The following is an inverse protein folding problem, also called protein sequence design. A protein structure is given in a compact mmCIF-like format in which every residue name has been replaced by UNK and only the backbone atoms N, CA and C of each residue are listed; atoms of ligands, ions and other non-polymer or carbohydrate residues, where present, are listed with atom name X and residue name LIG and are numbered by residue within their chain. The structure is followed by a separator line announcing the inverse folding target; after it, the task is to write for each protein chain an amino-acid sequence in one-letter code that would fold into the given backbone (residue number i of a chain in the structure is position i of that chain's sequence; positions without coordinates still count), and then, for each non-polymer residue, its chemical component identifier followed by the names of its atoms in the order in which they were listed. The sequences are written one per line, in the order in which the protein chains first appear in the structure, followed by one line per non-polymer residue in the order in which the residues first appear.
data_IF_885032134042
#
_entry.id   IF_885032134042
#
_cell.length_a   1.000
_cell.length_b   1.000
_cell.length_c   1.000
_cell.angle_alpha   90.00
_cell.angle_beta   90.00
_cell.angle_gamma   90.00
#
_symmetry.space_group_name_H-M   'P 1'
#
loop_
_entity.id
_entity.type
_entity.pdbx_description
1 polymer ?
#
# COMPACT_ATOMS: atom_id res chain seq x y z
N UNK A 1 23.92 43.58 -19.77
CA UNK A 1 23.65 42.13 -18.62
C UNK A 1 22.32 41.47 -19.12
N UNK A 2 22.16 40.09 -20.27
CA UNK A 2 21.64 39.76 -20.74
C UNK A 2 21.48 38.29 -19.90
N UNK A 3 20.78 38.07 -19.11
CA UNK A 3 20.69 36.64 -17.86
C UNK A 3 19.85 35.67 -19.04
N UNK A 4 20.95 34.30 -19.21
CA UNK A 4 19.72 33.37 -20.09
C UNK A 4 18.94 32.42 -19.56
N UNK A 5 17.67 32.90 -20.22
CA UNK A 5 16.46 32.18 -19.56
C UNK A 5 16.38 30.66 -19.81
N UNK A 6 16.82 30.07 -18.51
CA UNK A 6 17.29 28.21 -18.45
C UNK A 6 16.09 28.17 -19.17
N UNK A 7 15.85 27.17 -20.13
CA UNK A 7 14.69 26.48 -20.69
C UNK A 7 14.82 25.19 -20.37
N UNK A 8 13.88 25.32 -19.42
CA UNK A 8 13.33 23.91 -18.68
C UNK A 8 12.65 22.89 -19.41
N UNK A 9 13.85 22.15 -19.91
CA UNK A 9 13.32 20.91 -21.08
C UNK A 9 12.32 19.80 -19.94
N UNK A 10 11.14 20.29 -20.54
CA UNK A 10 9.95 19.44 -20.06
C UNK A 10 10.32 17.98 -20.55
N UNK A 11 10.68 16.90 -20.26
CA UNK A 11 11.14 15.92 -20.53
C UNK A 11 9.66 15.15 -21.10
N UNK A 12 9.65 15.25 -22.67
CA UNK A 12 8.46 14.50 -23.24
C UNK A 12 8.65 12.93 -23.48
N UNK A 13 9.02 12.63 -22.12
CA UNK A 13 9.19 10.60 -22.22
C UNK A 13 7.23 10.64 -21.81
N UNK A 14 6.47 9.45 -22.37
CA UNK A 14 5.63 9.46 -22.22
C UNK A 14 5.60 8.40 -20.76
N UNK A 15 3.91 9.21 -20.07
CA UNK A 15 4.09 8.86 -19.06
C UNK A 15 3.80 7.56 -18.96
N UNK A 16 4.27 6.81 -18.00
CA UNK A 16 3.95 4.87 -17.67
C UNK A 16 3.19 4.65 -16.83
N UNK A 17 2.72 3.96 -17.49
CA UNK A 17 0.73 3.65 -16.95
C UNK A 17 1.27 2.78 -15.77
N UNK A 18 0.26 2.37 -14.51
CA UNK A 18 0.51 2.09 -13.53
C UNK A 18 0.69 0.28 -13.73
N UNK A 19 0.32 -0.54 -15.10
CA UNK A 19 0.56 -1.48 -15.80
C UNK A 19 1.96 -1.72 -15.74
N UNK A 20 2.80 -1.04 -16.50
CA UNK A 20 4.16 -0.91 -16.91
C UNK A 20 5.21 -0.13 -15.99
N UNK A 21 4.55 0.47 -14.90
CA UNK A 21 5.04 1.03 -13.39
C UNK A 21 5.42 -0.81 -12.88
N UNK A 22 4.38 -1.62 -12.38
CA UNK A 22 4.15 -2.81 -11.97
C UNK A 22 5.21 -3.59 -12.73
N UNK A 23 5.11 -3.75 -13.84
CA UNK A 23 5.93 -4.62 -15.10
C UNK A 23 7.77 -4.68 -14.18
N UNK A 24 7.70 -3.11 -14.10
CA UNK A 24 8.95 -3.02 -14.72
C UNK A 24 9.36 -3.04 -12.72
N UNK A 25 8.97 -3.16 -11.87
CA UNK A 25 9.12 -3.41 -10.60
C UNK A 25 8.50 -5.24 -10.30
N UNK A 26 8.50 -5.95 -11.21
CA UNK A 26 8.50 -7.19 -11.43
C UNK A 26 7.41 -7.59 -10.11
N UNK A 27 6.28 -7.01 -10.73
CA UNK A 27 4.82 -7.24 -9.88
C UNK A 27 3.66 -7.33 -10.40
N UNK A 28 3.53 -9.10 -10.09
CA UNK A 28 2.15 -9.28 -9.95
C UNK A 28 1.05 -9.09 -9.34
N UNK A 29 0.17 -8.66 -9.52
CA UNK A 29 -1.23 -8.45 -8.60
C UNK A 29 -1.90 -9.46 -8.23
N UNK A 30 -1.90 -9.97 -7.35
CA UNK A 30 -2.79 -11.17 -6.40
C UNK A 30 -4.46 -11.01 -6.72
N UNK A 31 -4.84 -12.16 -7.25
CA UNK A 31 -6.36 -11.87 -6.99
C UNK A 31 -6.85 -11.61 -5.52
N UNK A 32 -8.39 -10.39 -5.66
CA UNK A 32 -9.05 -10.40 -4.30
C UNK A 32 -9.09 -11.66 -3.54
N UNK A 33 -8.35 -11.68 -2.46
CA UNK A 33 -8.79 -12.66 -1.05
C UNK A 33 -10.18 -12.59 -0.75
N UNK A 34 -10.83 -13.85 -0.39
CA UNK A 34 -12.29 -14.04 -0.07
C UNK A 34 -11.98 -13.53 1.62
N UNK A 35 -12.46 -12.86 2.39
CA UNK A 35 -12.87 -12.44 3.58
C UNK A 35 -12.51 -13.28 4.49
N UNK A 36 -11.88 -13.64 5.38
CA UNK A 36 -11.64 -15.06 6.65
C UNK A 36 -13.08 -14.56 7.41
N UNK A 37 -13.73 -13.35 7.34
CA UNK A 37 -15.37 -12.86 8.49
C UNK A 37 -15.89 -12.19 7.86
N UNK A 38 -17.02 -11.64 8.14
CA UNK A 38 -17.84 -11.46 7.77
C UNK A 38 -18.14 -9.84 7.22
N UNK A 39 -17.57 -9.43 6.14
CA UNK A 39 -17.21 -8.36 6.01
C UNK A 39 -16.61 -8.58 4.44
N UNK A 40 -16.59 -7.19 3.43
CA UNK A 40 -16.24 -7.61 2.16
C UNK A 40 -14.91 -6.59 1.43
N UNK A 41 -14.14 -6.35 1.09
CA UNK A 41 -12.99 -6.97 0.57
C UNK A 41 -13.20 -5.01 0.61
N UNK A 42 -13.89 -3.93 -0.05
CA UNK A 42 -13.92 -3.12 0.11
C UNK A 42 -15.49 -2.16 -0.20
N UNK A 43 -15.18 -1.00 -0.14
CA UNK A 43 -16.87 -0.70 0.26
C UNK A 43 -16.73 0.70 -0.74
N UNK A 44 -17.31 1.19 -1.43
CA UNK A 44 -17.15 2.32 -2.63
C UNK A 44 -18.24 2.83 -1.98
N UNK A 45 -17.93 4.25 -2.04
CA UNK A 45 -19.32 5.11 -1.37
C UNK A 45 -18.84 6.76 -2.03
N UNK A 46 -19.53 6.84 -3.03
CA UNK A 46 -19.03 7.87 -4.17
C UNK A 46 -17.87 7.69 -5.36
N UNK A 47 -16.63 8.50 -5.01
CA UNK A 47 -15.62 8.39 -5.35
C UNK A 47 -14.31 7.61 -4.84
N UNK A 48 -14.65 7.37 -3.67
CA UNK A 48 -13.86 7.44 -2.23
C UNK A 48 -14.22 5.63 -2.22
N UNK A 49 -12.80 4.35 -2.75
CA UNK A 49 -13.04 3.31 -2.10
C UNK A 49 -12.06 3.31 -0.59
N UNK A 50 -12.92 2.71 0.54
CA UNK A 50 -12.45 1.79 2.08
C UNK A 50 -11.78 0.50 1.56
N UNK A 51 -10.58 0.15 1.55
CA UNK A 51 -10.32 -1.35 1.57
C UNK A 51 -10.14 -1.78 2.85
N UNK A 52 -10.41 -3.17 3.10
CA UNK A 52 -10.72 -3.69 4.29
C UNK A 52 -9.41 -3.75 4.98
N UNK A 53 -8.55 -3.52 6.08
CA UNK A 53 -7.65 -4.31 6.63
C UNK A 53 -7.05 -5.78 5.97
N UNK A 54 -5.43 -5.87 5.61
CA UNK A 54 -4.92 -7.18 4.83
C UNK A 54 -3.75 -7.27 5.94
N UNK A 55 -3.87 -8.52 6.50
CA UNK A 55 -2.70 -8.73 7.24
C UNK A 55 -1.19 -9.14 5.97
N UNK A 56 0.07 -9.26 6.85
CA UNK A 56 0.80 -9.45 6.06
C UNK A 56 0.90 -11.11 6.24
N UNK A 57 1.21 -11.49 4.73
CA UNK A 57 1.27 -13.03 4.40
C UNK A 57 2.89 -13.06 3.71
N UNK A 58 2.64 -14.48 4.17
CA UNK A 58 4.24 -14.90 3.23
C UNK A 58 4.21 -16.22 2.74
N UNK A 59 4.14 -17.04 1.39
CA UNK A 59 3.89 -18.08 0.97
C UNK A 59 2.30 -18.60 0.99
N UNK A 60 1.47 -17.75 0.95
CA UNK A 60 0.11 -17.58 1.56
C UNK A 60 -0.26 -17.75 3.11
N UNK A 61 0.14 -18.09 3.89
CA UNK A 61 0.11 -17.70 5.16
C UNK A 61 0.15 -16.66 5.51
N UNK A 62 -0.27 -16.67 7.06
CA UNK A 62 -0.23 -15.31 7.55
C UNK A 62 1.19 -15.58 7.98
N UNK A 63 2.49 -14.02 8.06
CA UNK A 63 3.09 -13.58 8.17
C UNK A 63 3.34 -13.15 9.98
N UNK A 64 3.71 -14.36 10.26
CA UNK A 64 3.79 -14.27 12.13
C UNK A 64 4.70 -13.27 12.83
N UNK A 65 4.74 -12.71 14.37
CA UNK A 65 5.52 -12.27 14.06
C UNK A 65 5.03 -10.83 15.29
N UNK A 66 6.03 -10.26 16.00
CA UNK A 66 6.61 -9.28 16.87
C UNK A 66 7.72 -8.40 16.31
N UNK A 67 7.21 -7.30 16.32
CA UNK A 67 8.66 -6.34 15.81
C UNK A 67 9.15 -5.73 17.28
N UNK A 68 10.49 -5.87 17.14
CA UNK A 68 11.09 -5.18 18.46
C UNK A 68 11.26 -6.69 19.76
N UNK A 69 10.78 -8.03 19.18
CA UNK A 69 10.97 -8.97 19.90
C UNK A 69 11.37 -10.26 19.23
N UNK A 70 10.81 -10.94 17.70
CA UNK A 70 10.72 -12.18 16.90
C UNK A 70 11.18 -11.36 15.80
N UNK A 71 11.00 -10.37 15.62
CA UNK A 71 11.12 -9.26 14.23
C UNK A 71 12.07 -7.96 14.08
N UNK A 72 12.83 -8.04 12.95
CA UNK A 72 13.55 -6.92 13.14
C UNK A 72 12.68 -5.58 12.36
N UNK A 73 13.02 -4.76 12.50
CA UNK A 73 12.54 -3.14 11.63
C UNK A 73 12.41 -4.02 9.92
N UNK A 74 13.46 -4.13 9.50
CA UNK A 74 13.91 -4.27 8.36
C UNK A 74 13.56 -5.63 7.77
N UNK A 75 12.55 -6.73 8.48
CA UNK A 75 11.74 -8.08 8.26
C UNK A 75 10.33 -7.44 8.17
N UNK A 76 9.93 -6.64 9.31
CA UNK A 76 8.68 -5.13 9.13
C UNK A 76 8.26 -4.75 7.78
N UNK A 77 9.44 -4.07 7.45
CA UNK A 77 9.42 -3.48 6.26
C UNK A 77 8.65 -4.36 4.67
N UNK A 78 9.90 -5.27 4.87
CA UNK A 78 9.61 -6.61 3.73
C UNK A 78 8.01 -6.97 3.96
N UNK A 79 7.36 -6.93 5.11
CA UNK A 79 6.19 -7.80 5.61
C UNK A 79 4.85 -6.37 4.91
N UNK A 80 5.31 -5.05 4.92
CA UNK A 80 4.59 -3.75 5.17
C UNK A 80 4.29 -3.61 3.36
N UNK A 81 5.66 -4.15 2.68
CA UNK A 81 5.62 -4.30 1.46
C UNK A 81 4.89 -4.94 0.50
N UNK A 82 4.84 -6.50 1.34
CA UNK A 82 3.86 -7.46 0.97
C UNK A 82 2.43 -7.09 1.26
N UNK A 83 2.11 -6.18 2.20
CA UNK A 83 0.72 -6.22 2.60
C UNK A 83 0.37 -4.98 1.19
N UNK A 84 1.36 -4.16 0.61
CA UNK A 84 0.96 -3.02 -0.34
C UNK A 84 0.31 -3.68 -1.52
N UNK A 85 1.52 -4.72 -2.45
CA UNK A 85 1.02 -5.62 -3.11
C UNK A 85 -0.59 -6.03 -2.82
N UNK A 86 -1.05 -6.52 -1.62
CA UNK A 86 -2.29 -7.13 -1.75
C UNK A 86 -3.18 -6.07 -1.39
N UNK A 87 -2.64 -5.11 -1.47
CA UNK A 87 -4.02 -3.95 -1.88
C UNK A 87 -4.17 -3.18 -2.60
N UNK A 88 -3.01 -3.26 -3.42
CA UNK A 88 -3.10 -2.92 -4.70
C UNK A 88 -3.92 -3.93 -5.83
N UNK A 89 -4.09 -5.31 -5.10
CA UNK A 89 -4.84 -6.06 -6.59
C UNK A 89 -6.30 -5.95 -5.73
N UNK A 90 -6.91 -5.33 -4.32
CA UNK A 90 -8.11 -5.15 -4.13
C UNK A 90 -8.58 -3.90 -4.36
N UNK A 91 -7.57 -2.89 -4.47
CA UNK A 91 -7.89 -1.93 -5.64
C UNK A 91 -8.28 -1.92 -6.82
N UNK A 92 -7.21 -2.91 -7.56
CA UNK A 92 -7.70 -3.33 -8.78
C UNK A 92 -8.79 -3.99 -9.19
N UNK A 93 -9.55 -4.35 -8.48
CA UNK A 93 -10.37 -5.54 -8.29
C UNK A 93 -11.78 -4.07 -7.86
N UNK A 94 -11.52 -3.34 -7.29
CA UNK A 94 -12.24 -1.93 -7.46
C UNK A 94 -12.78 -1.24 -8.43
N UNK A 95 -11.48 -1.00 -8.73
CA UNK A 95 -11.25 -0.02 -10.42
C UNK A 95 -11.88 -1.04 -11.62
N UNK A 96 -12.27 -2.29 -11.48
CA UNK A 96 -12.31 -3.20 -12.46
C UNK A 96 -14.30 -3.73 -12.58
N UNK A 97 -14.33 -3.37 -10.99
CA UNK A 97 -16.16 -3.53 -10.73
C UNK A 97 -16.84 -2.05 -11.64
N UNK A 98 -15.93 -0.92 -12.00
CA UNK A 98 -16.60 -0.19 -12.58
C UNK A 98 -15.86 0.06 -14.26
N UNK A 99 -15.38 -0.95 -14.64
CA UNK A 99 -14.90 -1.02 -16.09
C UNK A 99 -14.01 -0.34 -16.32
N UNK A 100 -12.82 -0.50 -15.55
CA UNK A 100 -11.35 0.36 -15.09
C UNK A 100 -10.77 -0.34 -14.86
N UNK A 101 -9.55 0.56 -14.53
CA UNK A 101 -8.07 -0.34 -14.18
C UNK A 101 -7.43 0.56 -13.13
N UNK A 102 -6.15 0.27 -13.04
CA UNK A 102 -5.80 0.84 -11.83
C UNK A 102 -5.42 2.36 -12.05
N UNK A 103 -5.22 2.66 -13.30
CA UNK A 103 -5.23 4.18 -14.28
C UNK A 103 -6.24 5.39 -13.54
N UNK A 104 -7.23 4.25 -13.25
CA UNK A 104 -8.66 5.57 -12.71
C UNK A 104 -8.34 5.94 -11.49
N UNK A 105 -7.15 5.45 -10.31
CA UNK A 105 -6.67 6.01 -9.47
C UNK A 105 -6.13 7.08 -9.43
N UNK A 106 -7.48 8.25 -8.96
CA UNK A 106 -6.59 9.85 -8.58
C UNK A 106 -6.00 9.85 -7.62
N UNK A 107 -6.23 9.56 -6.67
CA UNK A 107 -4.68 9.34 -5.75
C UNK A 107 -5.49 8.22 -4.40
N UNK A 108 -4.14 8.40 -3.69
CA UNK A 108 -4.43 7.52 -2.50
C UNK A 108 -4.65 8.14 -1.55
N UNK A 109 -5.33 8.17 -0.57
CA UNK A 109 -5.94 9.13 0.34
C UNK A 109 -5.32 8.86 1.83
N UNK A 110 -5.54 7.55 2.56
CA UNK A 110 -4.88 7.59 3.03
C UNK A 110 -4.30 5.76 3.86
N UNK A 111 -3.07 5.87 4.83
CA UNK A 111 -3.01 4.04 5.03
C UNK A 111 -2.77 4.16 6.56
N UNK A 112 -3.69 3.26 6.92
CA UNK A 112 -3.27 2.77 8.63
C UNK A 112 -2.83 1.84 9.04
N UNK A 113 -1.70 2.15 9.26
CA UNK A 113 -0.39 0.53 9.60
C UNK A 113 -0.83 0.16 11.30
N UNK A 114 -1.14 -0.85 11.37
CA UNK A 114 -1.33 -1.50 12.88
C UNK A 114 0.01 -2.86 12.97
N UNK A 115 0.74 -2.37 13.80
CA UNK A 115 1.93 -3.12 13.86
C UNK A 115 1.53 -3.87 15.20
N UNK A 116 2.17 -4.92 15.00
CA UNK A 116 2.03 -6.08 16.40
C UNK A 116 3.39 -5.70 16.98
N UNK A 117 3.94 -5.30 17.41
CA UNK A 117 5.10 -4.54 18.39
C UNK A 117 5.50 -4.90 20.04
N UNK A 118 6.40 -5.03 20.22
CA UNK A 118 7.05 -5.10 21.80
C UNK A 118 6.50 -3.98 22.73
N UNK A 119 5.86 -3.90 23.74
CA UNK A 119 5.83 -2.10 24.69
C UNK A 119 6.68 -1.59 24.67
N UNK A 120 8.22 -1.46 23.70
CA UNK A 120 9.59 -0.48 23.52
C UNK A 120 9.97 -0.11 22.59
N UNK A 121 9.18 -1.15 21.25
CA UNK A 121 9.01 -1.15 19.85
C UNK A 121 8.62 0.46 19.99
N UNK A 122 9.43 1.27 18.73
CA UNK A 122 9.30 3.01 18.48
C UNK A 122 9.64 3.01 17.43
N UNK A 123 9.61 1.90 16.42
CA UNK A 123 10.20 2.28 14.86
C UNK A 123 8.80 1.67 13.61
N UNK A 124 7.26 2.16 14.64
CA UNK A 124 6.52 1.44 13.66
C UNK A 124 6.02 2.53 12.05
N UNK A 125 7.29 3.79 12.13
CA UNK A 125 6.85 4.74 11.14
C UNK A 125 7.86 3.96 9.83
N UNK A 126 9.08 3.45 10.35
CA UNK A 126 9.84 2.94 9.34
C UNK A 126 9.38 1.45 9.05
N UNK A 127 8.76 0.82 9.55
CA UNK A 127 7.89 -0.38 8.86
C UNK A 127 7.16 -0.08 8.18
N UNK A 128 6.06 0.81 7.81
CA UNK A 128 5.50 1.39 7.72
C UNK A 128 6.03 2.02 5.65
N UNK A 129 6.67 2.44 6.34
CA UNK A 129 7.74 2.88 4.86
C UNK A 129 7.84 1.83 3.85
N UNK A 130 8.14 1.11 3.84
CA UNK A 130 7.87 -0.89 3.44
C UNK A 130 6.83 -0.19 2.44
N UNK A 131 5.53 -0.18 2.68
CA UNK A 131 4.36 0.10 2.27
C UNK A 131 4.38 1.48 1.70
N UNK A 132 4.27 2.51 1.89
CA UNK A 132 4.31 3.96 1.66
C UNK A 132 5.61 4.09 0.47
N UNK A 133 6.59 3.67 0.42
CA UNK A 133 7.08 3.90 -0.40
C UNK A 133 6.88 2.69 -1.82
N UNK A 134 6.34 1.51 -1.76
CA UNK A 134 6.34 0.99 -2.87
C UNK A 134 5.03 1.22 -3.71
N UNK A 135 3.95 1.96 -2.36
CA UNK A 135 2.62 3.29 -3.13
C UNK A 135 3.49 4.13 -4.10
N UNK A 136 4.33 4.93 -3.72
CA UNK A 136 4.83 6.04 -4.23
C UNK A 136 5.80 5.68 -5.70
N UNK A 137 6.23 4.59 -5.90
CA UNK A 137 7.09 3.95 -6.74
C UNK A 137 5.67 3.50 -8.02
N UNK A 138 4.66 2.86 -7.37
CA UNK A 138 3.80 3.00 -8.50
C UNK A 138 2.76 3.77 -9.18
N UNK A 139 2.38 4.72 -8.14
CA UNK A 139 1.27 5.90 -8.10
C UNK A 139 2.47 6.97 -8.35
N UNK A 140 3.54 7.15 -8.10
CA UNK A 140 4.20 7.99 -8.23
C UNK A 140 3.10 9.67 -7.66
N UNK A 141 3.09 10.93 -8.21
CA UNK A 141 2.32 11.86 -6.84
C UNK A 141 1.16 11.52 -6.68
N UNK A 142 0.34 10.71 -7.20
CA UNK A 142 -1.41 10.32 -6.85
C UNK A 142 -0.72 9.30 -5.69
N UNK A 143 0.80 9.08 -5.16
CA UNK A 143 0.69 7.53 -4.38
C UNK A 143 0.60 8.65 -2.74
N UNK A 144 1.30 9.94 -2.65
CA UNK A 144 1.45 10.84 -1.78
C UNK A 144 -0.15 10.62 -0.99
N UNK A 145 -0.06 10.14 0.32
CA UNK A 145 -1.32 9.61 0.88
C UNK A 145 -1.05 10.46 2.53
N UNK A 146 -1.93 10.72 2.82
CA UNK A 146 -2.10 10.66 4.79
C UNK A 146 -2.23 9.49 5.64
N UNK A 147 -1.13 9.44 6.62
CA UNK A 147 -0.77 8.03 7.22
C UNK A 147 -0.72 8.33 8.70
N UNK A 148 -1.41 7.01 9.27
CA UNK A 148 -1.06 6.72 10.53
C UNK A 148 -0.35 5.21 10.60
N UNK A 149 0.54 5.26 11.77
CA UNK A 149 1.54 4.20 12.28
C UNK A 149 1.64 3.81 13.47
N UNK A 150 1.14 2.59 14.31
CA UNK A 150 1.04 2.50 15.51
C UNK A 150 1.07 0.81 15.92
N UNK A 151 1.61 0.53 17.26
CA UNK A 151 1.77 -0.52 17.75
C UNK A 151 0.29 -1.08 18.23
N UNK A 152 -0.06 -2.03 18.17
CA UNK A 152 -1.39 -2.48 18.70
C UNK A 152 -0.96 -3.60 19.91
N UNK A 153 -1.85 -4.25 20.62
CA UNK A 153 -1.50 -5.37 21.50
C UNK A 153 -1.75 -6.92 21.42
N UNK A 154 -1.73 -7.14 19.19
CA UNK A 154 -2.56 -8.25 18.71
C UNK A 154 -2.48 -8.08 17.42
N UNK A 155 -2.26 -8.82 16.69
CA UNK A 155 -3.75 -9.27 15.46
C UNK A 155 -3.58 -10.31 15.03
N UNK A 156 -4.93 -10.28 14.01
CA UNK A 156 -5.47 -11.23 13.93
C UNK A 156 -4.22 -12.81 13.52
N UNK A 157 -4.48 -13.87 14.09
CA UNK A 157 -3.42 -14.93 13.75
C UNK A 157 -2.12 -14.65 13.94
N UNK A 158 -1.91 -13.98 14.81
CA UNK A 158 -0.30 -13.33 14.98
C UNK A 158 0.50 -12.43 14.39
N UNK A 159 -0.73 -12.37 13.01
CA UNK A 159 0.29 -11.82 11.94
C UNK A 159 1.14 -9.99 12.64
N UNK A 160 1.98 -9.92 12.23
CA UNK A 160 3.13 -9.09 12.48
C UNK A 160 2.70 -7.40 12.01
N UNK A 161 1.85 -6.90 11.09
CA UNK A 161 1.39 -5.91 10.43
C UNK A 161 0.12 -6.18 9.91
N UNK A 162 -0.56 -5.38 10.00
CA UNK A 162 -1.87 -4.93 8.94
C UNK A 162 -2.12 -3.32 8.43
N UNK A 163 -2.62 -3.63 7.42
CA UNK A 163 -2.65 -2.28 6.65
C UNK A 163 -3.65 -2.01 6.09
N UNK A 164 -4.55 -0.85 6.11
CA UNK A 164 -6.01 -0.61 5.67
C UNK A 164 -5.63 0.76 4.71
N UNK A 165 -6.10 0.62 3.85
CA UNK A 165 -6.50 1.86 2.32
C UNK A 165 -7.88 2.38 2.13
N UNK A 166 -6.97 4.37 1.86
CA UNK A 166 -8.81 4.60 1.09
C UNK A 166 -7.86 5.46 -0.29
N UNK A 167 -8.26 5.06 -1.09
CA UNK A 167 -8.58 5.32 -2.40
C UNK A 167 -9.38 6.51 -2.50
N UNK A 168 -9.06 7.21 -3.72
CA UNK A 168 -10.35 8.28 -4.76
C UNK A 168 -9.89 7.61 -6.32
N UNK A 169 -11.37 7.32 -6.97
CA UNK A 169 -10.92 7.58 -8.29
C UNK A 169 -11.66 8.24 -8.86
N UNK A 170 -11.26 8.16 -10.44
CA UNK A 170 -12.12 9.43 -11.34
C UNK A 170 -13.37 8.58 -11.73
#
# INVERSE_FOLDING_TARGET
DSHPFSTIHLDNRPTMSIEQRLQALHITLPPVAKPAAAYVPFVQTGSLVFISGHIARREGKPWVGQLGRTMTTAEGQQAARAIAIDLMGTLQAACQAQGGDLNRVKRLVKVVSLVNSAPDYTEHHLVTNGCSELLGEVFGDRGAHARSAFGVAQLPMGACVEIELVAELE
#
